data_IF_507682767644
#
_entry.id   IF_507682767644
#
_cell.length_a   1.000
_cell.length_b   1.000
_cell.length_c   1.000
_cell.angle_alpha   90.00
_cell.angle_beta   90.00
_cell.angle_gamma   90.00
#
_symmetry.space_group_name_H-M   'P 1'
#
loop_
_entity.id
_entity.type
_entity.pdbx_description
1 polymer ?
#
# COMPACT_ATOMS: atom_id res chain seq x y z
N UNK A 1 10.45 -10.66 -32.06
CA UNK A 1 10.67 -10.01 -31.04
C UNK A 1 10.70 -11.15 -29.66
N UNK A 2 11.88 -10.92 -28.61
CA UNK A 2 11.51 -12.06 -27.18
C UNK A 2 11.45 -11.10 -26.33
N UNK A 3 10.22 -11.32 -25.59
CA UNK A 3 10.11 -10.64 -24.17
C UNK A 3 10.30 -11.57 -23.24
N UNK A 4 11.37 -11.06 -22.15
CA UNK A 4 11.59 -11.76 -21.06
C UNK A 4 10.45 -11.23 -19.88
N UNK A 5 10.17 -11.62 -18.95
CA UNK A 5 9.45 -10.64 -17.52
C UNK A 5 9.72 -11.81 -16.33
N UNK A 6 10.63 -11.17 -15.46
CA UNK A 6 11.02 -12.04 -14.11
C UNK A 6 11.49 -11.14 -13.29
N UNK A 7 12.37 -11.32 -12.12
CA UNK A 7 12.62 -10.84 -11.48
C UNK A 7 14.40 -10.60 -11.35
N UNK A 8 14.89 -9.28 -11.37
CA UNK A 8 16.51 -9.03 -12.41
C UNK A 8 17.31 -9.98 -11.66
N UNK A 9 17.42 -10.86 -10.21
CA UNK A 9 18.23 -11.74 -9.79
C UNK A 9 18.35 -12.78 -10.71
N UNK A 10 17.64 -12.90 -11.44
CA UNK A 10 17.60 -13.74 -12.24
C UNK A 10 18.59 -13.92 -13.52
N UNK A 11 18.16 -12.31 -13.92
CA UNK A 11 19.12 -12.00 -15.14
C UNK A 11 20.26 -12.88 -15.53
N UNK A 12 21.24 -13.21 -14.79
CA UNK A 12 22.51 -13.51 -14.42
C UNK A 12 22.69 -15.00 -14.67
N UNK A 13 21.22 -15.30 -14.14
CA UNK A 13 21.56 -17.23 -14.14
C UNK A 13 20.93 -17.10 -15.97
N UNK A 14 20.01 -16.33 -16.53
CA UNK A 14 19.18 -16.92 -17.84
C UNK A 14 20.42 -15.94 -18.71
N UNK A 15 20.75 -15.17 -18.90
CA UNK A 15 21.19 -14.57 -20.13
C UNK A 15 22.77 -14.62 -19.98
N UNK A 16 23.32 -15.31 -20.59
CA UNK A 16 25.05 -15.02 -20.76
C UNK A 16 25.96 -13.69 -20.61
N UNK A 17 26.46 -13.06 -20.00
CA UNK A 17 27.53 -11.73 -19.57
C UNK A 17 27.44 -11.01 -21.15
N UNK A 18 27.65 -11.59 -22.10
CA UNK A 18 27.55 -11.24 -23.63
C UNK A 18 26.28 -11.19 -24.25
N UNK A 19 25.32 -11.15 -23.51
CA UNK A 19 23.97 -10.89 -24.17
C UNK A 19 23.35 -9.66 -24.05
N UNK A 20 23.20 -9.31 -25.51
CA UNK A 20 22.70 -7.82 -25.17
C UNK A 20 21.30 -7.73 -25.97
N UNK A 21 20.51 -6.69 -24.59
CA UNK A 21 19.02 -6.60 -25.16
C UNK A 21 18.59 -5.09 -25.36
N UNK A 22 17.89 -4.91 -26.80
CA UNK A 22 17.89 -3.64 -27.10
C UNK A 22 17.44 -2.76 -25.59
N UNK A 23 16.51 -3.02 -24.65
CA UNK A 23 15.80 -2.43 -24.02
C UNK A 23 15.75 -3.51 -22.51
N UNK A 24 16.34 -2.76 -21.46
CA UNK A 24 15.31 -2.92 -19.73
C UNK A 24 14.75 -2.31 -19.32
N UNK A 25 13.83 -2.76 -19.08
CA UNK A 25 12.68 -2.18 -18.13
C UNK A 25 12.70 -2.52 -16.71
N UNK A 26 12.97 -1.24 -15.74
CA UNK A 26 12.98 -1.85 -14.12
C UNK A 26 11.84 -1.31 -13.50
N UNK A 27 11.06 -2.22 -13.41
CA UNK A 27 10.04 -1.56 -12.38
C UNK A 27 10.38 -1.42 -10.61
N UNK A 28 10.27 -0.14 -10.66
CA UNK A 28 10.97 0.21 -9.57
C UNK A 28 10.00 1.04 -8.70
N UNK A 29 8.95 0.11 -8.76
CA UNK A 29 7.59 0.04 -7.58
C UNK A 29 7.73 -0.17 -6.45
N UNK A 30 8.93 -1.19 -6.06
CA UNK A 30 9.15 -1.39 -4.64
C UNK A 30 10.39 -0.83 -4.35
N UNK A 31 11.14 -0.60 -2.91
CA UNK A 31 12.83 -0.41 -2.94
C UNK A 31 13.41 -1.61 -3.30
N UNK A 32 14.42 -0.95 -3.96
CA UNK A 32 15.20 -2.17 -4.69
C UNK A 32 16.55 -1.57 -4.57
N UNK A 33 17.60 -2.37 -4.21
CA UNK A 33 19.03 -2.21 -4.44
C UNK A 33 19.59 -1.85 -5.93
N UNK A 34 20.21 -0.60 -6.36
CA UNK A 34 21.00 -0.52 -7.60
C UNK A 34 21.57 -1.63 -7.91
N UNK A 35 22.32 -2.24 -7.00
CA UNK A 35 23.14 -3.77 -6.92
C UNK A 35 22.75 -5.01 -7.85
N UNK A 36 21.02 -5.27 -7.20
CA UNK A 36 20.04 -6.52 -7.58
C UNK A 36 19.89 -5.77 -9.15
N UNK A 37 20.36 -5.26 -9.24
CA UNK A 37 19.91 -4.54 -11.32
C UNK A 37 21.06 -4.09 -12.12
N UNK A 38 22.32 -4.33 -11.55
CA UNK A 38 23.37 -4.34 -12.41
C UNK A 38 23.52 -5.37 -13.37
N UNK A 39 23.04 -6.86 -13.37
CA UNK A 39 23.37 -7.54 -14.73
C UNK A 39 22.30 -7.53 -15.64
N UNK A 40 21.09 -6.28 -15.59
CA UNK A 40 20.33 -6.36 -16.39
C UNK A 40 21.10 -5.00 -17.14
N UNK A 41 21.64 -3.91 -16.51
CA UNK A 41 21.93 -2.82 -17.13
C UNK A 41 23.57 -2.99 -18.15
N UNK A 42 24.10 -3.53 -17.44
CA UNK A 42 25.33 -3.98 -18.29
C UNK A 42 24.96 -5.18 -19.39
N UNK A 43 23.66 -5.27 -19.52
CA UNK A 43 23.05 -6.04 -20.47
C UNK A 43 21.95 -5.79 -21.77
N UNK A 44 22.00 -3.98 -21.60
CA UNK A 44 20.85 -4.11 -22.72
C UNK A 44 21.75 -2.59 -22.86
N UNK A 45 21.14 -2.28 -24.41
CA UNK A 45 21.42 -0.92 -25.01
C UNK A 45 21.28 0.31 -24.07
N UNK A 46 19.79 0.15 -23.93
CA UNK A 46 18.99 1.24 -23.36
C UNK A 46 18.53 0.46 -22.26
N UNK A 47 18.17 1.47 -20.89
CA UNK A 47 17.46 1.25 -19.55
C UNK A 47 16.40 2.12 -19.15
N UNK A 48 15.11 2.06 -18.64
CA UNK A 48 14.08 2.87 -18.38
C UNK A 48 13.51 2.08 -17.20
N UNK A 49 13.95 3.25 -16.68
CA UNK A 49 13.27 2.98 -14.82
C UNK A 49 12.28 3.30 -14.40
N UNK A 50 11.06 3.09 -14.24
CA UNK A 50 9.83 3.32 -13.94
C UNK A 50 9.67 3.43 -12.42
N UNK A 51 9.00 4.32 -11.51
CA UNK A 51 9.47 4.04 -10.66
C UNK A 51 8.93 5.61 -9.95
N UNK A 52 8.10 5.63 -8.94
CA UNK A 52 7.87 7.02 -7.91
C UNK A 52 9.08 7.61 -6.97
N UNK A 53 9.66 8.27 -7.12
CA UNK A 53 10.73 9.42 -6.89
C UNK A 53 10.35 10.25 -5.87
N UNK A 54 9.09 10.19 -5.57
CA UNK A 54 9.01 10.98 -4.05
C UNK A 54 8.18 9.71 -3.14
N UNK A 55 8.07 8.76 -2.97
CA UNK A 55 8.37 7.64 -2.30
C UNK A 55 9.12 7.20 -2.09
N UNK A 56 10.19 6.70 -2.91
CA UNK A 56 11.67 6.12 -2.90
C UNK A 56 12.35 7.12 -2.04
N UNK A 57 12.65 6.38 -0.61
CA UNK A 57 13.71 7.12 0.16
C UNK A 57 14.83 6.62 -0.25
N UNK A 58 14.79 5.56 -0.57
CA UNK A 58 16.01 4.59 -0.47
C UNK A 58 15.62 3.55 -2.14
N UNK A 59 17.33 3.23 -2.89
CA UNK A 59 17.06 1.88 -3.73
C UNK A 59 16.89 3.12 -5.09
N UNK A 60 16.53 1.68 -5.84
CA UNK A 60 16.75 1.92 -7.35
C UNK A 60 15.94 3.31 -7.81
N UNK A 61 14.93 3.81 -7.67
CA UNK A 61 14.44 5.21 -7.96
C UNK A 61 15.06 6.18 -7.51
N UNK A 62 15.07 5.76 -6.06
CA UNK A 62 15.59 7.66 -5.47
C UNK A 62 17.42 7.47 -5.90
N UNK A 63 18.19 6.75 -6.15
CA UNK A 63 19.53 6.90 -6.14
C UNK A 63 19.66 6.98 -7.65
N UNK A 64 18.66 6.67 -8.59
CA UNK A 64 18.75 7.13 -10.54
C UNK A 64 18.30 7.96 -10.77
N UNK A 65 17.15 8.17 -10.14
CA UNK A 65 16.06 9.57 -10.27
C UNK A 65 16.66 11.25 -10.30
N UNK A 66 17.64 11.20 -9.85
CA UNK A 66 18.39 13.06 -9.95
C UNK A 66 19.41 12.43 -10.90
N UNK A 67 19.93 11.24 -11.47
CA UNK A 67 21.06 11.05 -12.53
C UNK A 67 20.58 10.96 -13.95
N UNK A 68 19.37 10.52 -13.94
CA UNK A 68 18.80 9.91 -15.27
C UNK A 68 18.04 11.20 -15.89
N UNK A 69 17.87 11.09 -17.26
CA UNK A 69 16.68 11.99 -18.06
C UNK A 69 15.26 11.56 -17.52
N UNK A 70 14.46 12.26 -16.80
CA UNK A 70 12.90 11.90 -16.15
C UNK A 70 12.28 12.52 -17.27
N UNK A 71 10.65 11.72 -16.77
CA UNK A 71 9.79 12.31 -17.19
C UNK A 71 8.45 11.53 -16.47
N UNK A 72 7.49 12.35 -16.10
CA UNK A 72 6.88 13.18 -14.98
C UNK A 72 5.38 12.41 -16.23
N UNK A 73 4.55 11.47 -15.57
CA UNK A 73 3.08 10.86 -16.34
C UNK A 73 2.09 11.65 -15.05
N UNK A 74 1.79 12.83 -15.38
CA UNK A 74 0.62 13.36 -14.33
C UNK A 74 -0.62 12.59 -14.41
N UNK A 75 -0.66 11.96 -15.03
CA UNK A 75 -2.59 11.23 -14.47
C UNK A 75 -2.26 10.46 -14.23
N UNK A 76 -2.68 9.80 -13.20
CA UNK A 76 -3.19 8.77 -12.47
C UNK A 76 -4.62 7.87 -13.17
N UNK A 77 -4.18 6.56 -13.97
CA UNK A 77 -4.90 6.36 -14.84
C UNK A 77 -5.80 5.44 -14.25
N UNK A 78 -6.15 5.20 -12.78
CA UNK A 78 -6.95 4.83 -11.88
C UNK A 78 -7.68 5.83 -11.09
N UNK A 79 -9.19 6.40 -11.40
CA UNK A 79 -9.87 7.40 -10.88
C UNK A 79 -9.98 7.65 -9.62
N UNK A 80 -8.96 8.46 -9.38
CA UNK A 80 -8.58 9.00 -7.74
C UNK A 80 -10.20 10.01 -7.71
N UNK A 81 -10.82 9.65 -6.85
CA UNK A 81 -11.71 11.28 -6.49
C UNK A 81 -11.09 12.08 -5.80
N UNK A 82 -11.80 13.50 -6.57
CA UNK A 82 -11.04 14.29 -5.77
C UNK A 82 -10.66 15.04 -4.69
N UNK A 83 -11.31 14.36 -3.65
CA UNK A 83 -10.46 14.72 -1.93
C UNK A 83 -9.32 14.05 -2.07
N UNK A 84 -9.07 13.01 -2.26
CA UNK A 84 -8.13 11.60 -2.41
C UNK A 84 -6.63 12.74 -3.47
N UNK A 85 -6.75 13.00 -4.40
CA UNK A 85 -6.69 13.94 -5.23
C UNK A 85 -5.83 15.11 -4.75
N UNK A 86 -6.91 15.96 -4.31
CA UNK A 86 -6.55 17.29 -3.32
C UNK A 86 -5.61 17.25 -2.31
N UNK A 87 -5.85 15.96 -1.20
CA UNK A 87 -4.93 15.31 -0.29
C UNK A 87 -3.82 14.55 -0.47
N UNK A 88 -3.50 14.56 -1.44
CA UNK A 88 -1.89 13.88 -1.87
C UNK A 88 -1.40 15.00 -3.00
N UNK A 89 -2.06 16.03 -3.73
CA UNK A 89 -1.39 17.30 -3.89
C UNK A 89 -1.13 18.08 -2.63
N UNK A 90 -1.58 18.18 -1.84
CA UNK A 90 -0.97 18.75 -0.61
C UNK A 90 0.18 18.37 0.24
N UNK A 91 0.25 16.97 -0.09
CA UNK A 91 1.31 16.09 0.86
C UNK A 91 2.01 15.48 -0.12
N UNK A 92 2.85 16.25 -1.14
CA UNK A 92 4.29 16.08 -1.77
C UNK A 92 3.78 15.45 -3.20
N UNK A 93 2.92 15.66 -4.27
CA UNK A 93 2.02 15.38 -5.00
C UNK A 93 2.15 16.52 -5.99
N UNK A 94 1.94 17.49 -5.42
CA UNK A 94 1.69 18.86 -6.24
C UNK A 94 2.02 19.09 -7.47
N UNK A 95 1.28 19.45 -8.31
CA UNK A 95 1.61 19.20 -9.51
C UNK A 95 1.54 18.11 -10.60
N UNK A 96 0.94 17.03 -9.59
CA UNK A 96 1.73 15.31 -10.69
C UNK A 96 0.43 14.91 -10.31
N UNK A 97 -0.44 14.98 -9.64
CA UNK A 97 -1.79 14.35 -9.31
C UNK A 97 -3.16 14.79 -9.84
N UNK A 98 -3.44 14.86 -10.88
CA UNK A 98 -4.92 15.19 -11.54
C UNK A 98 -5.87 14.54 -10.94
N UNK A 99 -6.95 14.85 -10.24
CA UNK A 99 -7.98 13.93 -10.37
C UNK A 99 -9.10 14.47 -11.50
N UNK A 100 -9.67 12.71 -12.56
CA UNK A 100 -10.75 12.95 -13.28
C UNK A 100 -12.11 13.29 -12.02
N UNK A 101 -12.48 14.46 -12.77
CA UNK A 101 -13.72 15.00 -12.11
C UNK A 101 -14.93 13.36 -12.49
N UNK A 102 -15.46 13.14 -10.63
CA UNK A 102 -16.20 12.67 -9.97
C UNK A 102 -17.79 13.34 -9.61
N UNK A 103 -19.03 12.74 -10.35
CA UNK A 103 -20.02 13.43 -9.52
C UNK A 103 -19.89 13.84 -8.20
N UNK A 104 -20.27 14.40 -7.67
CA UNK A 104 -20.63 14.60 -6.35
C UNK A 104 -21.28 13.93 -5.81
N UNK A 105 -19.80 12.95 -4.79
CA UNK A 105 -20.63 12.28 -3.66
C UNK A 105 -20.00 12.13 -2.13
N UNK A 106 -20.22 11.07 -1.73
CA UNK A 106 -19.67 11.21 0.28
C UNK A 106 -18.47 11.60 -0.01
N UNK A 107 -17.87 12.26 1.18
CA UNK A 107 -16.60 12.34 1.88
C UNK A 107 -15.90 10.82 1.12
N UNK A 108 -14.86 11.11 0.66
CA UNK A 108 -13.67 9.73 0.30
C UNK A 108 -12.81 9.79 0.98
N UNK A 109 -12.53 10.45 1.61
CA UNK A 109 -11.44 10.69 2.89
C UNK A 109 -12.15 11.06 4.16
N UNK A 110 -12.30 10.66 4.97
CA UNK A 110 -12.43 11.10 6.96
C UNK A 110 -10.77 11.04 7.17
N UNK A 111 -10.97 11.66 8.60
CA UNK A 111 -10.09 11.67 9.50
C UNK A 111 -10.92 11.45 10.96
N UNK A 112 -11.26 10.23 11.74
CA UNK A 112 -11.04 10.07 13.12
C UNK A 112 -9.73 10.30 13.70
N UNK A 113 -9.89 11.02 15.26
CA UNK A 113 -8.97 11.30 16.12
C UNK A 113 -9.43 10.58 17.50
N UNK A 114 -8.92 9.17 17.72
CA UNK A 114 -9.34 8.56 18.92
C UNK A 114 -8.31 8.63 20.25
N UNK A 115 -9.23 8.83 21.61
CA UNK A 115 -8.35 9.71 21.91
C UNK A 115 -8.13 8.38 23.23
N UNK A 116 -6.57 7.99 23.14
CA UNK A 116 -6.00 7.03 23.64
C UNK A 116 -4.86 6.59 23.93
N UNK A 117 -4.38 6.33 24.67
CA UNK A 117 -3.15 6.02 26.04
C UNK A 117 -2.75 5.03 25.86
N UNK A 118 -1.25 4.22 25.43
CA UNK A 118 -0.90 2.87 25.84
C UNK A 118 0.41 2.49 26.44
N UNK A 119 0.43 1.37 26.74
CA UNK A 119 1.87 0.97 27.04
C UNK A 119 3.21 0.54 26.59
N UNK A 120 3.98 1.05 26.63
CA UNK A 120 5.39 -0.19 25.10
C UNK A 120 4.81 -1.26 25.90
N UNK A 121 5.14 -2.09 24.65
CA UNK A 121 5.44 -3.42 25.03
C UNK A 121 6.63 -3.58 25.53
N UNK A 122 6.68 -5.39 26.39
CA UNK A 122 7.82 -5.79 26.85
C UNK A 122 9.43 -5.19 25.93
N UNK A 123 10.10 -4.33 26.07
CA UNK A 123 11.32 -4.52 24.66
C UNK A 123 11.15 -3.60 24.03
N UNK A 124 10.06 -2.42 23.85
CA UNK A 124 9.81 -1.34 23.03
C UNK A 124 10.09 -0.20 23.55
N UNK A 125 10.04 1.15 22.72
CA UNK A 125 10.88 1.95 23.23
C UNK A 125 9.17 3.02 23.35
N UNK A 126 8.58 2.30 22.16
CA UNK A 126 7.68 3.38 21.54
C UNK A 126 5.75 2.51 22.23
N UNK A 127 4.67 2.97 22.54
CA UNK A 127 3.24 2.38 22.10
C UNK A 127 2.70 2.00 20.67
N UNK A 128 2.62 0.95 19.97
CA UNK A 128 2.66 0.84 18.79
C UNK A 128 1.44 0.12 18.99
N UNK A 129 0.27 -0.41 19.55
CA UNK A 129 -0.98 -0.06 19.61
C UNK A 129 -1.78 0.21 20.79
N UNK A 130 -2.88 0.74 20.55
CA UNK A 130 -3.88 1.70 21.14
C UNK A 130 -4.96 0.68 21.63
N UNK A 131 -5.84 0.50 22.38
CA UNK A 131 -6.87 -0.85 22.87
C UNK A 131 -8.29 0.22 22.31
N UNK A 132 -8.28 2.05 22.49
CA UNK A 132 -9.41 2.70 22.01
C UNK A 132 -9.68 2.72 20.60
N UNK A 133 -8.20 2.99 20.13
CA UNK A 133 -7.94 3.06 18.25
C UNK A 133 -8.48 1.27 18.19
N UNK A 134 -7.95 0.31 18.52
CA UNK A 134 -8.26 -1.55 18.22
C UNK A 134 -10.10 -1.45 18.54
N UNK A 135 -10.38 -0.92 19.35
CA UNK A 135 -11.83 -1.11 19.87
C UNK A 135 -12.77 -0.26 18.67
N UNK A 136 -12.07 1.00 18.40
CA UNK A 136 -13.17 1.78 17.85
C UNK A 136 -12.99 1.18 16.01
N UNK A 137 -12.02 0.40 15.47
CA UNK A 137 -12.02 -0.05 14.38
C UNK A 137 -12.61 -1.20 14.43
N UNK A 138 -12.35 -1.95 15.38
CA UNK A 138 -13.53 -3.26 15.46
C UNK A 138 -15.34 -2.86 15.16
N UNK A 139 -15.40 -1.62 16.00
CA UNK A 139 -16.97 -0.98 15.48
C UNK A 139 -17.23 -0.15 14.21
N UNK A 140 -16.14 0.12 14.02
CA UNK A 140 -16.32 0.46 12.21
C UNK A 140 -16.56 -0.52 11.88
N UNK A 141 -15.60 -1.82 11.57
CA UNK A 141 -15.97 -3.02 10.78
C UNK A 141 -16.86 -3.79 10.84
N UNK A 142 -17.41 -3.78 11.68
CA UNK A 142 -19.03 -4.59 12.19
C UNK A 142 -19.83 -3.45 11.71
N UNK A 143 -19.32 -2.07 12.11
CA UNK A 143 -20.98 -1.14 11.52
C UNK A 143 -21.18 -1.54 10.16
N UNK A 144 -19.74 -1.55 9.30
CA UNK A 144 -19.94 -1.99 8.13
C UNK A 144 -20.48 -3.20 7.27
N UNK A 145 -19.96 -4.23 7.79
CA UNK A 145 -20.16 -5.37 7.48
C UNK A 145 -21.57 -5.82 7.71
N UNK A 146 -22.22 -4.93 8.94
CA UNK A 146 -23.90 -4.84 9.15
C UNK A 146 -24.53 -4.06 7.99
N UNK A 147 -24.21 -2.81 7.89
CA UNK A 147 -25.09 -1.80 6.96
C UNK A 147 -24.76 -1.58 5.60
N UNK A 148 -23.59 -2.35 5.21
CA UNK A 148 -23.20 -2.59 3.77
C UNK A 148 -22.17 -3.81 3.30
N UNK A 149 -22.99 -5.38 3.64
CA UNK A 149 -22.21 -6.23 3.48
C UNK A 149 -21.84 -6.33 2.21
N UNK A 150 -22.31 -5.68 1.05
CA UNK A 150 -21.68 -5.83 -0.21
C UNK A 150 -20.41 -5.17 -0.54
N UNK A 151 -20.11 -4.24 0.30
CA UNK A 151 -19.19 -3.77 -0.24
C UNK A 151 -17.80 -4.14 0.34
N UNK A 152 -16.77 -4.42 -0.74
CA UNK A 152 -15.58 -4.96 0.00
C UNK A 152 -14.25 -4.40 1.41
N UNK A 153 -14.15 -4.42 1.76
CA UNK A 153 -13.32 -3.73 3.20
C UNK A 153 -12.05 -4.46 3.34
N UNK A 154 -11.04 -3.37 3.71
CA UNK A 154 -9.63 -3.81 4.61
C UNK A 154 -9.32 -2.58 5.54
N UNK A 155 -8.72 -3.34 6.15
CA UNK A 155 -7.57 -2.35 7.42
C UNK A 155 -6.52 -2.84 7.08
N UNK A 156 -5.67 -1.56 7.74
CA UNK A 156 -4.30 -1.19 6.99
C UNK A 156 -3.78 -0.80 8.55
N UNK A 157 -3.06 -1.77 9.01
CA UNK A 157 -2.36 -0.98 10.01
C UNK A 157 -0.91 -0.84 9.63
N UNK A 158 0.24 0.69 10.35
CA UNK A 158 1.34 0.83 10.68
C UNK A 158 2.15 0.08 10.71
N UNK A 159 1.80 -0.87 11.40
CA UNK A 159 2.92 -1.83 12.17
C UNK A 159 2.40 -3.26 12.47
N UNK A 160 3.24 -4.26 12.58
CA UNK A 160 2.75 -5.54 12.82
C UNK A 160 1.88 -5.96 14.07
N UNK A 161 2.44 -5.36 15.41
CA UNK A 161 1.67 -5.49 16.54
C UNK A 161 0.29 -4.93 16.43
N UNK A 162 0.24 -3.93 15.69
CA UNK A 162 -1.06 -3.08 15.58
C UNK A 162 -1.87 -4.12 14.79
N UNK A 163 -1.49 -4.65 13.49
CA UNK A 163 -2.25 -5.52 12.75
C UNK A 163 -2.70 -6.67 13.09
N UNK A 164 -1.89 -7.19 14.57
CA UNK A 164 -2.52 -8.72 15.13
C UNK A 164 -3.02 -8.47 16.00
N UNK A 165 -3.58 -7.19 16.96
CA UNK A 165 -4.34 -6.94 17.92
C UNK A 165 -5.02 -6.72 17.20
N UNK A 166 -5.58 -6.15 15.70
CA UNK A 166 -7.00 -5.57 15.37
C UNK A 166 -7.46 -6.97 14.57
N UNK A 167 -6.68 -7.63 14.23
CA UNK A 167 -7.25 -9.18 13.63
C UNK A 167 -7.58 -9.84 14.73
N UNK A 168 -7.17 -10.25 15.69
CA UNK A 168 -7.36 -10.83 17.15
C UNK A 168 -8.71 -9.91 17.26
N UNK A 169 -8.91 -9.01 17.61
CA UNK A 169 -10.02 -8.20 18.08
C UNK A 169 -11.15 -8.60 16.98
N UNK A 170 -11.40 -8.45 16.07
CA UNK A 170 -12.20 -8.73 15.16
C UNK A 170 -12.54 -9.94 14.75
N UNK A 171 -11.64 -10.59 14.62
CA UNK A 171 -11.93 -12.24 14.53
C UNK A 171 -12.96 -12.63 15.76
N UNK A 172 -12.79 -12.46 17.22
CA UNK A 172 -13.45 -12.46 18.35
C UNK A 172 -14.65 -11.50 17.89
N UNK A 173 -14.63 -10.46 17.79
CA UNK A 173 -16.26 -9.69 17.69
C UNK A 173 -16.77 -10.08 16.85
N UNK A 174 -16.39 -11.10 15.34
CA UNK A 174 -16.89 -12.05 14.18
C UNK A 174 -17.97 -13.23 14.89
N UNK A 175 -17.12 -13.45 16.28
CA UNK A 175 -17.21 -15.07 16.73
C UNK A 175 -18.53 -15.35 16.81
N UNK A 176 -19.35 -16.35 16.50
CA UNK A 176 -20.53 -16.57 16.76
C UNK A 176 -21.58 -15.20 16.31
N UNK A 177 -21.26 -14.80 15.44
CA UNK A 177 -22.53 -13.87 14.71
C UNK A 177 -23.00 -14.40 13.42
N UNK A 178 -24.02 -15.09 13.22
CA UNK A 178 -24.42 -15.41 11.71
C UNK A 178 -24.57 -14.49 10.60
N UNK A 179 -24.99 -13.48 11.15
CA UNK A 179 -25.12 -12.01 10.06
C UNK A 179 -24.01 -12.32 9.54
N UNK A 180 -22.98 -11.96 10.07
CA UNK A 180 -21.41 -11.64 9.46
C UNK A 180 -20.69 -12.45 9.28
N UNK A 181 -20.96 -14.08 9.10
CA UNK A 181 -20.26 -14.74 8.72
C UNK A 181 -19.99 -15.00 6.79
N UNK A 182 -21.30 -14.46 6.30
CA UNK A 182 -20.94 -13.82 4.34
C UNK A 182 -19.61 -12.90 4.06
N UNK A 183 -19.73 -12.12 4.96
CA UNK A 183 -18.69 -10.74 5.06
C UNK A 183 -17.64 -11.35 5.30
N UNK A 184 -17.09 -12.29 6.48
CA UNK A 184 -15.92 -12.57 7.04
C UNK A 184 -15.32 -14.00 5.89
N UNK A 185 -16.46 -14.29 5.46
CA UNK A 185 -16.13 -15.62 4.25
C UNK A 185 -14.69 -15.50 3.35
N UNK A 186 -13.92 -16.33 3.73
CA UNK A 186 -12.43 -16.25 2.95
C UNK A 186 -12.81 -16.66 1.71
N UNK A 187 -13.83 -17.22 1.12
CA UNK A 187 -14.41 -17.26 -0.42
C UNK A 187 -14.73 -16.05 -1.10
N UNK A 188 -15.01 -15.02 -0.44
CA UNK A 188 -15.28 -13.58 -1.66
C UNK A 188 -14.38 -13.58 -2.45
N UNK A 189 -14.97 -12.26 -3.55
CA UNK A 189 -13.76 -11.91 -4.54
C UNK A 189 -12.78 -11.44 -4.12
N UNK A 190 -13.27 -10.67 -2.99
CA UNK A 190 -12.46 -9.59 -2.31
C UNK A 190 -12.77 -9.45 -0.83
N UNK A 191 -12.09 -10.63 -0.06
CA UNK A 191 -12.62 -10.71 1.23
C UNK A 191 -11.76 -9.96 1.79
N UNK A 192 -12.63 -9.88 2.91
CA UNK A 192 -12.10 -8.86 4.10
C UNK A 192 -10.87 -9.06 4.93
N UNK A 193 -10.07 -8.16 5.12
CA UNK A 193 -8.59 -8.27 5.17
C UNK A 193 -8.08 -7.41 5.82
N UNK A 194 -7.22 -7.91 6.92
CA UNK A 194 -6.34 -6.98 8.09
C UNK A 194 -4.99 -7.20 7.80
N UNK A 195 -3.81 -6.18 7.50
CA UNK A 195 -2.82 -6.16 6.42
C UNK A 195 -1.86 -5.17 7.41
N UNK A 196 -0.34 -4.89 7.25
CA UNK A 196 0.38 -4.56 7.74
C UNK A 196 0.76 -3.46 6.56
N UNK A 197 0.81 -2.04 6.60
CA UNK A 197 1.15 -1.41 5.50
C UNK A 197 1.93 -2.00 4.75
N UNK A 198 3.51 -2.22 4.67
CA UNK A 198 3.97 -2.97 3.30
C UNK A 198 3.64 -4.41 3.17
N UNK A 199 2.05 -4.77 3.70
CA UNK A 199 1.87 -5.55 2.10
C UNK A 199 0.76 -5.45 1.79
N UNK A 200 0.53 -3.85 2.18
CA UNK A 200 -0.67 -3.49 1.33
C UNK A 200 -0.73 -3.03 -0.06
N UNK A 201 0.64 -3.31 -0.47
CA UNK A 201 0.68 -2.87 -1.94
C UNK A 201 -0.44 -3.51 -3.26
N UNK A 202 -0.86 -2.90 -3.82
CA UNK A 202 -1.97 -3.23 -4.73
C UNK A 202 -3.38 -3.56 -4.10
N UNK A 203 -3.68 -3.29 -3.30
CA UNK A 203 -4.67 -3.89 -2.13
C UNK A 203 -5.71 -2.85 -2.83
N UNK A 204 -6.91 -3.34 -3.38
CA UNK A 204 -8.15 -2.46 -3.87
C UNK A 204 -9.24 -2.91 -2.90
N UNK A 205 -9.97 -1.84 -2.43
CA UNK A 205 -11.53 -2.52 -1.83
C UNK A 205 -12.35 -0.88 -2.32
N UNK A 206 -13.31 -1.11 -1.36
CA UNK A 206 -14.38 -0.22 -1.53
C UNK A 206 -14.42 0.99 -0.60
N UNK A 207 -13.47 0.18 0.43
CA UNK A 207 -13.77 1.03 1.56
C UNK A 207 -12.71 0.35 1.73
N UNK A 208 -11.08 1.44 2.69
CA UNK A 208 -10.15 0.70 3.13
C UNK A 208 -10.34 2.14 4.67
N UNK A 209 -9.63 1.18 5.67
CA UNK A 209 -9.47 1.50 7.09
C UNK A 209 -7.63 2.02 7.29
N UNK A 210 -7.55 3.01 7.48
CA UNK A 210 -5.91 3.61 7.63
C UNK A 210 -5.59 3.43 9.27
N UNK A 211 -5.01 2.38 10.07
CA UNK A 211 -4.91 2.79 11.44
C UNK A 211 -3.49 2.34 12.04
N UNK A 212 -3.49 3.58 12.59
CA UNK A 212 -1.91 3.81 13.15
C UNK A 212 -1.38 3.51 13.81
N UNK A 213 -2.33 3.37 15.02
CA UNK A 213 -1.69 2.14 16.31
C UNK A 213 -0.96 3.12 17.45
N UNK A 214 0.12 4.14 16.77
CA UNK A 214 1.09 4.84 17.56
C UNK A 214 0.51 5.93 18.27
N UNK A 215 0.70 5.96 19.60
CA UNK A 215 0.35 6.89 20.59
C UNK A 215 1.60 7.77 21.42
N UNK A 216 1.34 8.49 22.42
CA UNK A 216 1.93 8.96 23.39
C UNK A 216 1.93 7.80 24.61
N UNK A 217 2.98 8.08 25.68
CA UNK A 217 2.45 7.03 26.97
C UNK A 217 2.19 8.11 27.78
#
# INVERSE_FOLDING_TARGET
RQIWIGPPTLVHQIFSPTAVVDLAVLDASTPMPVTQVLPAFVRAEQVLVVGDSRRATTGLAAELGPLLPSRTLPTARNSLDAGIASFLAANGYEGVVEAVPSPPGDTSLTLELVDGRGMPAPGQTAVETVEAEVSRVVDMVIDRALTRPEESLAVIALNRLHADALRSAITRAAAGAPALEEFFAPGAAEPFTVVELAEARALQRDHIIISVGYAKT
#
